data_IF_884406499626
#
_entry.id   IF_884406499626
#
_cell.length_a   1.000
_cell.length_b   1.000
_cell.length_c   1.000
_cell.angle_alpha   90.00
_cell.angle_beta   90.00
_cell.angle_gamma   90.00
#
_symmetry.space_group_name_H-M   'P 1'
#
loop_
_entity.id
_entity.type
_entity.pdbx_description
1 polymer ?
#
# COMPACT_ATOMS: atom_id res chain seq x y z
N UNK A 1 -12.30 10.35 3.35
CA UNK A 1 -12.16 8.85 3.81
C UNK A 1 -11.40 9.06 4.69
N UNK A 2 -12.52 7.67 5.44
CA UNK A 2 -12.07 6.83 6.70
C UNK A 2 -11.11 5.77 5.93
N UNK A 3 -10.04 5.24 7.26
CA UNK A 3 -9.31 3.73 6.35
C UNK A 3 -9.82 3.02 6.68
N UNK A 4 -10.45 1.97 5.92
CA UNK A 4 -11.01 0.95 6.68
C UNK A 4 -10.20 0.25 7.03
N UNK A 5 -10.98 -1.11 7.83
CA UNK A 5 -10.55 -1.76 8.98
C UNK A 5 -9.30 -2.91 8.18
N UNK A 6 -9.55 -3.11 7.32
CA UNK A 6 -9.00 -4.05 6.19
C UNK A 6 -7.41 -3.38 5.48
N UNK A 7 -7.73 -2.37 5.42
CA UNK A 7 -6.89 -1.15 5.12
C UNK A 7 -5.20 -1.65 6.52
N UNK A 8 -6.39 -1.26 7.16
CA UNK A 8 -4.86 -1.17 8.62
C UNK A 8 -4.95 -2.11 9.01
N UNK A 9 -5.38 -3.29 8.51
CA UNK A 9 -4.87 -4.85 8.67
C UNK A 9 -3.98 -4.96 7.65
N UNK A 10 -4.14 -5.18 6.41
CA UNK A 10 -2.85 -4.80 5.71
C UNK A 10 -1.29 -4.21 6.38
N UNK A 11 -1.07 -2.92 6.76
CA UNK A 11 -0.42 -1.80 6.90
C UNK A 11 0.17 -2.71 8.22
N UNK A 12 -0.68 -3.38 9.15
CA UNK A 12 0.05 -4.38 10.76
C UNK A 12 0.18 -5.26 10.06
N UNK A 13 0.18 -6.26 8.83
CA UNK A 13 0.94 -7.03 8.44
C UNK A 13 2.19 -6.55 8.10
N UNK A 14 2.37 -5.95 7.34
CA UNK A 14 3.64 -5.32 6.87
C UNK A 14 4.46 -4.50 7.98
N UNK A 15 4.23 -4.28 9.49
CA UNK A 15 4.29 -3.81 10.33
C UNK A 15 5.58 -5.10 11.44
N UNK A 16 4.28 -6.13 11.46
CA UNK A 16 4.74 -7.35 11.66
C UNK A 16 5.83 -8.31 10.90
N UNK A 17 6.02 -7.76 9.92
CA UNK A 17 7.68 -8.70 8.99
C UNK A 17 8.55 -7.61 8.95
N UNK A 18 8.00 -6.27 9.24
CA UNK A 18 9.15 -5.27 10.00
C UNK A 18 10.58 -5.81 10.96
N UNK A 19 9.47 -5.76 12.48
CA UNK A 19 9.66 -6.33 13.40
C UNK A 19 10.34 -7.88 13.21
N UNK A 20 9.59 -8.63 12.58
CA UNK A 20 10.76 -9.60 12.23
C UNK A 20 11.80 -9.95 12.30
N UNK A 21 12.19 -8.94 10.80
CA UNK A 21 13.24 -8.47 10.01
C UNK A 21 14.51 -7.89 11.00
N UNK A 22 13.60 -6.97 11.79
CA UNK A 22 14.59 -6.23 13.17
C UNK A 22 15.11 -7.59 14.06
N UNK A 23 14.09 -8.23 13.98
CA UNK A 23 14.76 -9.48 14.97
C UNK A 23 16.01 -10.10 14.59
N UNK A 24 15.70 -10.75 13.14
CA UNK A 24 16.66 -11.19 12.39
C UNK A 24 18.18 -10.14 12.10
N UNK A 25 17.92 -9.47 12.47
CA UNK A 25 19.16 -8.49 12.59
C UNK A 25 19.85 -8.54 14.04
N UNK A 26 18.67 -8.73 14.85
CA UNK A 26 19.14 -8.52 16.51
C UNK A 26 20.09 -9.80 16.42
N UNK A 27 19.50 -10.87 15.98
CA UNK A 27 20.04 -12.26 15.55
C UNK A 27 21.06 -12.81 14.98
N UNK A 28 21.51 -11.91 14.55
CA UNK A 28 22.82 -11.80 13.19
C UNK A 28 22.40 -12.94 12.56
N UNK A 29 21.30 -12.94 11.93
CA UNK A 29 20.73 -13.92 10.74
C UNK A 29 21.46 -13.48 9.37
N UNK A 30 21.56 -14.79 8.44
CA UNK A 30 22.24 -14.54 6.72
C UNK A 30 21.88 -13.61 6.32
N UNK A 31 22.89 -12.41 5.87
CA UNK A 31 22.44 -11.47 5.07
C UNK A 31 21.42 -11.77 4.14
N UNK A 32 21.45 -12.89 3.26
CA UNK A 32 20.43 -13.12 2.45
C UNK A 32 19.29 -13.36 2.47
N UNK A 33 18.82 -14.28 3.76
CA UNK A 33 18.02 -14.53 4.43
C UNK A 33 17.15 -12.47 4.32
N UNK A 34 17.77 -11.99 5.87
CA UNK A 34 17.75 -10.64 5.92
C UNK A 34 16.85 -9.83 4.51
N UNK A 35 17.63 -10.15 3.48
CA UNK A 35 17.53 -9.31 2.11
C UNK A 35 15.88 -9.79 1.38
N UNK A 36 15.74 -11.13 1.49
CA UNK A 36 14.63 -12.06 1.20
C UNK A 36 13.58 -11.61 2.07
N UNK A 37 12.99 -11.48 3.37
CA UNK A 37 12.28 -10.64 4.08
C UNK A 37 12.37 -9.44 3.65
N UNK A 38 13.06 -8.14 3.32
CA UNK A 38 13.35 -7.22 3.03
C UNK A 38 12.58 -6.82 1.50
N UNK A 39 12.69 -7.48 0.45
CA UNK A 39 12.21 -7.83 -0.47
C UNK A 39 10.55 -7.96 -0.27
N UNK A 40 10.37 -9.19 0.74
CA UNK A 40 8.78 -9.67 0.62
C UNK A 40 7.78 -8.48 1.53
N UNK A 41 8.77 -7.34 2.32
CA UNK A 41 7.93 -6.64 2.92
C UNK A 41 7.91 -5.41 2.15
N UNK A 42 8.79 -5.24 1.61
CA UNK A 42 8.45 -4.20 0.46
C UNK A 42 7.87 -4.92 -0.67
N UNK A 43 7.47 -5.57 -1.21
CA UNK A 43 6.29 -6.60 -2.05
C UNK A 43 4.69 -6.12 -1.36
N UNK A 44 4.60 -6.55 -0.17
CA UNK A 44 3.20 -6.16 1.01
C UNK A 44 3.34 -4.66 0.92
N UNK A 45 4.36 -3.20 1.25
CA UNK A 45 3.87 -2.41 0.87
C UNK A 45 3.66 -1.93 -0.47
N UNK A 46 3.85 -2.05 -1.41
CA UNK A 46 3.37 -2.32 -2.79
C UNK A 46 2.17 -2.07 -3.06
N UNK A 47 1.72 -3.46 -2.39
CA UNK A 47 0.22 -4.04 -2.60
C UNK A 47 -0.82 -3.33 -1.46
N UNK A 48 0.00 -2.84 -0.97
CA UNK A 48 -0.69 -2.10 -0.18
C UNK A 48 -1.11 -0.23 -0.35
N UNK A 49 -0.39 0.33 -1.06
CA UNK A 49 -0.13 0.94 -2.09
C UNK A 49 -1.55 0.96 -2.98
N UNK A 50 -1.04 0.04 -3.42
CA UNK A 50 -2.36 -0.16 -4.92
C UNK A 50 -3.59 -0.01 -4.14
N UNK A 51 -3.69 -0.95 -2.87
CA UNK A 51 -4.90 -0.68 -2.58
C UNK A 51 -5.76 0.39 -2.28
N UNK A 52 -4.79 1.02 -1.61
CA UNK A 52 -4.93 2.38 -0.86
C UNK A 52 -5.83 3.19 -2.38
N UNK A 53 -4.73 3.31 -3.23
CA UNK A 53 -5.00 4.46 -4.25
C UNK A 53 -6.34 3.78 -4.89
N UNK A 54 -6.69 2.42 -4.72
CA UNK A 54 -7.92 1.89 -5.76
C UNK A 54 -8.76 2.40 -4.88
N UNK A 55 -9.21 2.40 -3.30
CA UNK A 55 -10.21 2.47 -3.07
C UNK A 55 -10.17 3.86 -2.81
N UNK A 56 -9.17 4.62 -2.68
CA UNK A 56 -9.64 6.44 -2.96
C UNK A 56 -10.20 6.43 -4.31
N UNK A 57 -10.25 5.81 -5.37
CA UNK A 57 -10.35 6.49 -6.22
C UNK A 57 -11.64 5.81 -6.81
N UNK A 58 -11.85 4.64 -6.04
CA UNK A 58 -13.28 4.08 -5.86
C UNK A 58 -14.78 5.06 -5.70
N UNK A 59 -13.95 5.97 -4.31
CA UNK A 59 -14.54 6.55 -3.47
C UNK A 59 -14.81 7.97 -4.18
N UNK A 60 -13.64 8.58 -4.86
CA UNK A 60 -13.83 9.73 -5.37
C UNK A 60 -14.73 9.59 -6.81
N UNK A 61 -14.16 8.43 -7.44
CA UNK A 61 -15.39 8.07 -8.81
C UNK A 61 -16.79 8.11 -8.24
N UNK A 62 -17.26 7.52 -6.93
CA UNK A 62 -19.03 7.91 -6.57
C UNK A 62 -19.42 9.26 -6.39
N UNK A 63 -18.18 10.06 -5.80
CA UNK A 63 -18.32 10.92 -5.44
C UNK A 63 -18.66 12.02 -6.68
N UNK A 64 -18.51 11.83 -7.43
CA UNK A 64 -17.99 12.58 -9.20
C UNK A 64 -19.69 12.14 -9.56
N UNK A 65 -20.04 11.11 -9.45
CA UNK A 65 -20.96 10.56 -9.97
C UNK A 65 -22.57 11.09 -9.82
N UNK A 66 -22.77 11.30 -8.16
CA UNK A 66 -23.76 12.03 -7.64
C UNK A 66 -23.27 13.44 -7.68
N UNK A 67 -22.61 14.48 -8.70
CA UNK A 67 -22.46 15.58 -8.77
C UNK A 67 -22.81 15.19 -10.69
N UNK A 68 -22.68 14.41 -11.07
CA UNK A 68 -22.75 14.58 -12.61
C UNK A 68 -21.73 15.30 -13.04
N UNK A 69 -20.11 15.16 -12.54
CA UNK A 69 -19.14 15.92 -12.81
C UNK A 69 -18.02 14.87 -13.59
N UNK A 70 -17.07 14.93 -14.24
CA UNK A 70 -16.03 14.03 -15.01
C UNK A 70 -15.45 13.57 -13.64
N UNK A 71 -15.15 12.35 -14.44
CA UNK A 71 -13.90 11.56 -13.37
C UNK A 71 -12.81 11.32 -13.65
N UNK A 72 -12.46 12.04 -15.37
CA UNK A 72 -11.02 11.81 -16.02
C UNK A 72 -9.74 12.18 -14.70
N UNK A 73 -10.12 13.58 -14.11
CA UNK A 73 -9.21 14.17 -13.80
C UNK A 73 -8.49 13.31 -12.28
N UNK A 74 -9.54 12.87 -11.88
CA UNK A 74 -9.13 11.62 -10.46
C UNK A 74 -8.62 10.52 -11.22
N UNK A 75 -9.19 9.97 -12.06
CA UNK A 75 -8.58 8.57 -12.84
C UNK A 75 -6.91 9.08 -13.29
N UNK A 76 -6.41 10.29 -13.95
CA UNK A 76 -5.12 10.32 -13.95
C UNK A 76 -4.36 11.03 -12.89
N UNK A 77 -4.63 11.02 -11.76
CA UNK A 77 -4.44 11.69 -10.42
C UNK A 77 -4.26 10.21 -9.94
N UNK A 78 -5.03 9.27 -10.02
CA UNK A 78 -4.80 7.94 -9.54
C UNK A 78 -3.37 6.56 -10.21
N UNK A 79 -3.48 6.97 -11.36
CA UNK A 79 -2.59 6.83 -11.87
C UNK A 79 -1.40 7.13 -11.95
N UNK A 80 -1.27 8.54 -11.62
CA UNK A 80 0.33 8.74 -10.81
C UNK A 80 0.28 8.65 -9.71
N UNK A 81 -0.20 8.72 -9.04
CA UNK A 81 0.28 7.73 -7.63
C UNK A 81 0.71 6.37 -7.68
N UNK A 82 -0.30 5.75 -8.76
CA UNK A 82 0.69 4.22 -8.46
C UNK A 82 2.01 4.17 -9.33
N UNK A 83 2.20 4.88 -10.91
CA UNK A 83 3.28 5.25 -11.22
C UNK A 83 4.31 5.33 -10.14
N UNK A 84 4.47 6.77 -9.37
CA UNK A 84 5.40 6.73 -8.65
C UNK A 84 6.04 6.24 -7.75
N UNK A 85 5.21 5.04 -6.86
CA UNK A 85 5.54 4.03 -6.22
C UNK A 85 6.56 3.23 -6.25
N UNK A 86 6.57 2.96 -7.55
CA UNK A 86 7.66 2.20 -8.46
C UNK A 86 9.03 2.50 -8.47
#
# INVERSE_FOLDING_TARGET
>A
MEYPQDMKNRLKRVEGQVRGILRMMEEDKECKEVITQLSAARAAIDRTIGYVVAKNLEHCIRAQAEKGESAEDVINEAVQMIVKSR
#
